data_IF_846510572345
#
_entry.id   IF_846510572345
#
_cell.length_a   1.000
_cell.length_b   1.000
_cell.length_c   1.000
_cell.angle_alpha   90.00
_cell.angle_beta   90.00
_cell.angle_gamma   90.00
#
_symmetry.space_group_name_H-M   'P 1'
#
loop_
_entity.id
_entity.type
_entity.pdbx_description
1 polymer ?
#
# COMPACT_ATOMS: atom_id res chain seq x y z
N UNK A 1 26.68 12.02 14.33
CA UNK A 1 27.56 11.74 13.03
C UNK A 1 27.37 13.06 11.97
N UNK A 2 28.72 13.15 11.22
CA UNK A 2 28.71 14.27 9.94
C UNK A 2 27.84 14.44 9.24
N UNK A 3 27.43 15.38 9.46
CA UNK A 3 26.19 16.27 8.25
C UNK A 3 24.54 15.24 9.02
N UNK A 4 24.74 14.79 10.33
CA UNK A 4 22.98 14.42 10.79
C UNK A 4 22.66 15.97 11.36
N UNK A 5 21.34 16.52 11.22
CA UNK A 5 20.51 17.22 11.60
C UNK A 5 19.49 17.10 12.86
N UNK A 6 18.81 15.48 12.89
CA UNK A 6 17.51 15.20 13.56
C UNK A 6 17.65 13.32 13.11
N UNK A 7 17.23 12.72 14.29
CA UNK A 7 16.50 11.46 13.87
C UNK A 7 14.65 11.93 15.00
N UNK A 8 14.14 11.63 14.13
CA UNK A 8 12.22 12.06 13.96
C UNK A 8 11.89 10.92 13.91
N UNK A 9 11.11 10.57 15.24
CA UNK A 9 10.30 9.48 15.60
C UNK A 9 8.74 9.71 14.64
N UNK A 10 8.65 8.82 14.45
CA UNK A 10 7.55 8.36 13.36
C UNK A 10 6.24 7.59 13.73
N UNK A 11 5.36 7.77 13.52
CA UNK A 11 4.46 6.29 14.12
C UNK A 11 4.08 4.98 13.96
N UNK A 12 5.06 5.22 12.88
CA UNK A 12 5.35 3.84 12.14
C UNK A 12 7.23 3.60 11.95
N UNK A 13 7.92 4.35 12.51
CA UNK A 13 9.54 4.50 12.32
C UNK A 13 10.02 5.52 12.69
N UNK A 14 11.52 5.68 12.59
CA UNK A 14 12.22 6.56 12.73
C UNK A 14 13.13 6.94 11.52
N UNK A 15 13.07 8.60 10.83
CA UNK A 15 13.77 9.02 9.95
C UNK A 15 14.66 9.87 10.22
N UNK A 16 15.83 9.87 9.50
CA UNK A 16 17.14 10.41 9.95
C UNK A 16 17.27 11.70 9.04
N UNK A 17 17.25 12.81 9.47
CA UNK A 17 17.85 13.67 8.59
C UNK A 17 19.10 14.55 8.31
N UNK A 18 19.38 14.64 7.26
CA UNK A 18 21.15 15.12 7.31
C UNK A 18 21.07 15.92 5.95
N UNK A 19 22.16 16.62 6.35
CA UNK A 19 22.75 17.74 5.04
C UNK A 19 22.51 16.89 3.48
N UNK A 20 22.98 15.60 3.41
CA UNK A 20 23.09 14.81 2.63
C UNK A 20 22.32 13.02 2.68
N UNK A 21 21.94 13.16 1.15
CA UNK A 21 21.09 11.65 1.59
C UNK A 21 22.77 10.30 2.06
N UNK A 22 23.57 10.68 1.46
CA UNK A 22 24.57 9.88 1.89
C UNK A 22 24.91 9.71 3.38
N UNK A 23 25.15 11.36 4.00
CA UNK A 23 24.98 11.15 5.69
C UNK A 23 23.72 10.49 6.05
N UNK A 24 22.31 10.71 6.00
CA UNK A 24 21.09 10.19 6.34
C UNK A 24 21.65 8.71 6.45
N UNK A 25 22.10 7.99 4.80
CA UNK A 25 22.15 6.54 5.02
C UNK A 25 22.78 6.10 5.80
N UNK A 26 24.11 6.71 5.70
CA UNK A 26 25.21 6.32 6.97
C UNK A 26 24.83 6.09 8.12
N UNK A 27 24.15 7.16 8.41
CA UNK A 27 23.34 7.36 10.48
C UNK A 27 22.02 6.34 10.25
N UNK A 28 21.58 6.35 9.00
CA UNK A 28 20.52 5.44 9.60
C UNK A 28 21.36 4.09 9.73
N UNK A 29 21.97 3.22 9.36
CA UNK A 29 22.48 1.98 9.31
C UNK A 29 23.23 1.95 10.92
N UNK A 30 23.37 3.17 11.42
CA UNK A 30 24.17 3.29 12.54
C UNK A 30 22.93 3.05 13.89
N UNK A 31 21.74 3.60 13.22
CA UNK A 31 20.34 3.65 14.44
C UNK A 31 20.42 2.20 15.26
N UNK A 32 20.31 2.49 16.05
CA UNK A 32 19.81 0.76 17.41
C UNK A 32 18.48 1.07 17.66
N UNK A 33 17.78 0.41 17.30
CA UNK A 33 16.18 1.03 17.81
C UNK A 33 15.42 -0.43 18.33
N UNK A 34 15.00 -0.24 19.07
CA UNK A 34 14.18 -2.01 20.06
C UNK A 34 12.77 -1.54 19.54
N UNK A 35 12.32 -2.30 18.98
CA UNK A 35 11.10 -2.05 18.32
C UNK A 35 9.67 -2.82 19.62
N UNK A 36 8.82 -2.48 19.46
CA UNK A 36 7.99 -3.43 20.80
C UNK A 36 7.14 -4.35 19.43
N UNK A 37 6.49 -5.41 19.56
CA UNK A 37 5.45 -6.40 19.11
C UNK A 37 4.63 -5.65 18.42
N UNK A 38 4.36 -5.65 17.37
CA UNK A 38 2.50 -5.19 17.04
C UNK A 38 1.91 -6.78 16.60
N UNK A 39 0.83 -5.88 16.04
CA UNK A 39 -0.43 -6.80 15.60
C UNK A 39 -0.05 -7.96 15.17
N UNK A 40 1.36 -7.48 13.61
CA UNK A 40 1.29 -8.47 12.63
C UNK A 40 2.85 -9.19 13.08
N UNK A 41 3.00 -9.34 14.24
CA UNK A 41 4.14 -10.27 15.03
C UNK A 41 3.65 -11.89 14.92
N UNK A 42 4.33 -12.20 14.12
CA UNK A 42 3.87 -13.78 13.92
C UNK A 42 3.42 -13.93 12.87
N UNK A 43 2.91 -13.24 12.00
CA UNK A 43 2.33 -13.41 10.60
C UNK A 43 3.26 -14.39 9.81
N UNK A 44 2.59 -14.97 8.89
CA UNK A 44 3.18 -15.84 8.13
C UNK A 44 2.27 -16.07 6.90
N UNK A 45 2.64 -15.84 5.33
CA UNK A 45 2.13 -15.70 4.51
C UNK A 45 1.42 -17.26 3.97
N UNK A 46 2.27 -18.23 4.19
CA UNK A 46 1.70 -19.37 3.78
C UNK A 46 0.85 -19.95 5.09
N UNK A 47 0.46 -19.70 6.22
CA UNK A 47 -0.76 -19.56 7.20
C UNK A 47 -1.65 -18.70 6.87
N UNK A 48 -1.35 -17.67 6.57
CA UNK A 48 -2.83 -17.11 5.97
C UNK A 48 -3.45 -18.24 4.72
N UNK A 49 -2.97 -18.06 3.74
CA UNK A 49 -3.21 -18.85 2.79
C UNK A 49 -3.82 -20.27 2.92
N UNK A 50 -3.66 -20.57 4.12
CA UNK A 50 -4.44 -22.05 4.99
C UNK A 50 -5.51 -21.33 5.70
N UNK A 51 -5.53 -20.11 5.98
CA UNK A 51 -6.65 -19.58 6.87
C UNK A 51 -8.11 -19.42 5.26
N UNK A 52 -7.45 -18.71 4.68
CA UNK A 52 -8.03 -18.29 3.57
C UNK A 52 -9.24 -19.57 2.63
N UNK A 53 -7.95 -20.70 2.55
CA UNK A 53 -8.84 -21.95 2.54
C UNK A 53 -9.88 -22.41 3.56
N UNK A 54 -9.20 -22.43 4.45
CA UNK A 54 -10.47 -22.93 5.74
C UNK A 54 -11.78 -22.09 5.95
N UNK A 55 -11.53 -20.47 4.99
CA UNK A 55 -12.93 -19.71 5.56
C UNK A 55 -13.42 -19.98 4.09
N UNK A 56 -13.00 -20.09 2.54
CA UNK A 56 -13.60 -20.72 1.62
C UNK A 56 -14.19 -22.06 1.40
N UNK A 57 -13.85 -23.21 2.62
CA UNK A 57 -14.66 -24.29 2.53
C UNK A 57 -15.33 -24.09 3.62
N UNK A 58 -15.63 -23.49 4.82
CA UNK A 58 -16.82 -22.95 5.90
C UNK A 58 -18.07 -23.00 5.28
N UNK A 59 -19.13 -23.55 5.26
CA UNK A 59 -20.71 -22.96 4.64
C UNK A 59 -20.49 -22.30 5.86
N UNK A 60 -20.17 -21.91 6.97
CA UNK A 60 -20.93 -20.78 7.90
C UNK A 60 -20.29 -19.70 7.99
N UNK A 61 -19.14 -19.34 6.96
CA UNK A 61 -18.42 -18.29 6.78
C UNK A 61 -19.69 -17.05 6.39
N UNK A 62 -19.43 -16.20 6.99
CA UNK A 62 -20.06 -14.34 6.53
C UNK A 62 -19.57 -13.88 5.04
N UNK A 63 -19.65 -14.21 3.95
CA UNK A 63 -19.71 -14.00 2.94
C UNK A 63 -20.32 -12.60 2.77
N UNK A 64 -19.75 -11.35 1.81
CA UNK A 64 -20.23 -10.56 1.27
C UNK A 64 -20.20 -10.67 -0.04
N UNK A 65 -21.87 -10.90 -0.92
CA UNK A 65 -22.32 -11.01 -2.08
C UNK A 65 -21.92 -9.94 -2.64
N UNK A 66 -20.92 -9.52 -3.86
CA UNK A 66 -20.94 -8.17 -4.47
C UNK A 66 -21.52 -8.59 -5.77
N UNK A 67 -21.89 -9.43 -6.39
CA UNK A 67 -23.13 -9.78 -7.60
C UNK A 67 -23.81 -10.80 -7.17
N UNK A 68 -25.01 -10.84 -7.88
CA UNK A 68 -25.95 -12.24 -8.22
C UNK A 68 -27.21 -11.69 -8.96
N UNK A 69 -27.01 -12.48 -10.22
CA UNK A 69 -27.68 -12.46 -11.19
C UNK A 69 -28.23 -13.98 -11.90
N UNK A 70 -29.57 -14.06 -12.43
CA UNK A 70 -30.50 -15.34 -12.62
C UNK A 70 -30.30 -16.42 -11.20
N UNK A 71 -30.53 -17.39 -11.83
CA UNK A 71 -30.33 -18.01 -10.56
C UNK A 71 -29.07 -19.49 -11.25
N UNK A 72 -27.99 -19.26 -11.14
CA UNK A 72 -27.16 -20.18 -10.82
C UNK A 72 -27.07 -21.65 -10.32
N UNK A 73 -27.59 -21.80 -8.96
CA UNK A 73 -28.10 -23.52 -8.67
C UNK A 73 -28.91 -24.16 -9.87
N UNK A 74 -29.71 -23.48 -10.50
CA UNK A 74 -30.46 -23.65 -11.38
C UNK A 74 -29.63 -24.67 -12.95
N UNK A 75 -28.85 -23.46 -13.09
CA UNK A 75 -27.61 -23.44 -14.06
C UNK A 75 -26.86 -24.58 -13.94
N UNK A 76 -26.37 -24.61 -12.64
CA UNK A 76 -25.29 -25.89 -12.44
C UNK A 76 -26.11 -27.15 -11.97
N UNK A 77 -26.91 -27.05 -11.56
CA UNK A 77 -27.88 -28.08 -11.60
C UNK A 77 -28.45 -28.92 -13.17
N UNK A 78 -28.70 -28.50 -14.18
CA UNK A 78 -28.63 -28.15 -15.56
C UNK A 78 -27.52 -28.66 -16.33
N UNK A 79 -26.54 -28.32 -15.43
CA UNK A 79 -25.61 -28.16 -17.00
C UNK A 79 -24.92 -29.42 -17.67
N UNK A 80 -24.54 -29.52 -18.82
CA UNK A 80 -24.11 -31.01 -19.28
C UNK A 80 -22.59 -30.79 -19.42
N UNK A 81 -21.53 -30.03 -18.24
CA UNK A 81 -20.84 -29.91 -18.05
C UNK A 81 -20.36 -28.63 -17.47
N UNK A 82 -19.23 -28.83 -15.71
CA UNK A 82 -19.06 -28.36 -15.00
C UNK A 82 -17.10 -27.77 -15.18
N UNK A 83 -16.82 -26.94 -15.16
CA UNK A 83 -15.41 -26.57 -15.00
C UNK A 83 -15.04 -26.16 -13.61
N UNK A 84 -13.62 -26.51 -12.47
CA UNK A 84 -13.56 -25.49 -11.72
C UNK A 84 -11.98 -25.33 -11.62
N UNK A 85 -11.76 -24.06 -11.03
CA UNK A 85 -10.84 -23.39 -11.02
C UNK A 85 -10.12 -22.81 -9.43
N UNK A 86 -9.06 -23.12 -9.16
CA UNK A 86 -8.63 -22.28 -8.19
C UNK A 86 -7.26 -21.75 -8.43
N UNK A 87 -7.22 -20.73 -7.86
CA UNK A 87 -6.21 -19.50 -8.45
C UNK A 87 -5.61 -18.76 -7.51
N UNK A 88 -4.49 -18.85 -6.90
CA UNK A 88 -3.64 -18.34 -5.89
C UNK A 88 -2.52 -16.95 -6.41
N UNK A 89 -2.51 -16.04 -5.57
CA UNK A 89 -1.52 -15.08 -5.49
C UNK A 89 -0.74 -14.78 -4.12
N UNK A 90 0.57 -15.12 -4.49
CA UNK A 90 1.14 -14.06 -3.25
C UNK A 90 0.84 -12.52 -3.01
N UNK A 91 1.69 -12.07 -2.04
CA UNK A 91 1.85 -11.13 -1.97
C UNK A 91 2.88 -10.44 -2.75
N UNK A 92 2.34 -9.42 -3.59
CA UNK A 92 3.10 -8.91 -4.52
C UNK A 92 3.95 -7.55 -4.71
N UNK A 93 5.02 -7.53 -4.56
CA UNK A 93 6.05 -6.30 -4.75
C UNK A 93 5.91 -5.56 -5.65
N UNK A 94 5.71 -4.27 -5.90
CA UNK A 94 5.00 -3.39 -6.62
C UNK A 94 6.03 -3.35 -7.74
N UNK A 95 7.90 -2.94 -7.31
CA UNK A 95 8.69 -3.37 -7.79
C UNK A 95 8.77 -1.89 -8.87
N UNK A 96 8.51 -0.63 -8.63
CA UNK A 96 9.01 0.69 -9.06
C UNK A 96 10.15 0.47 -9.33
N UNK A 97 10.58 0.88 -10.54
CA UNK A 97 12.21 1.83 -11.05
C UNK A 97 12.50 2.63 -9.62
N UNK A 98 11.90 3.59 -9.71
CA UNK A 98 11.97 4.98 -8.66
C UNK A 98 11.69 4.48 -7.31
N UNK A 99 12.52 4.45 -6.26
CA UNK A 99 12.15 4.28 -4.90
C UNK A 99 11.05 5.17 -4.41
N UNK A 100 10.11 5.28 -3.21
CA UNK A 100 9.07 6.39 -2.88
C UNK A 100 10.41 7.36 -2.73
N UNK A 101 9.43 9.02 -3.32
CA UNK A 101 9.90 10.14 -2.64
C UNK A 101 9.20 10.92 -2.64
N UNK A 102 9.55 12.01 -1.62
CA UNK A 102 8.87 13.58 -1.83
C UNK A 102 9.65 14.78 -1.07
N UNK A 103 9.00 14.97 -1.96
CA UNK A 103 9.41 16.69 -1.10
C UNK A 103 8.21 17.67 -0.33
N UNK A 104 8.68 17.76 0.71
CA UNK A 104 7.73 18.69 1.32
C UNK A 104 8.31 20.16 1.69
N UNK A 105 7.84 21.30 1.58
CA UNK A 105 7.90 22.37 2.12
C UNK A 105 7.09 23.45 3.01
N UNK A 106 6.74 23.19 4.52
CA UNK A 106 5.97 24.06 5.38
C UNK A 106 6.24 25.53 5.47
N UNK A 107 5.64 26.32 5.49
CA UNK A 107 5.72 27.78 5.64
C UNK A 107 5.99 27.78 7.06
N UNK A 108 6.74 29.38 7.39
CA UNK A 108 6.88 29.74 9.40
C UNK A 108 5.89 30.10 9.43
N UNK A 109 4.26 29.83 9.55
CA UNK A 109 3.14 30.14 9.74
C UNK A 109 2.54 28.48 10.16
N UNK A 110 2.97 27.52 9.12
CA UNK A 110 2.46 26.02 9.20
C UNK A 110 1.32 26.19 8.67
N UNK A 111 0.70 27.12 8.31
CA UNK A 111 -0.49 26.82 7.51
C UNK A 111 -0.25 27.21 5.46
N UNK A 112 0.74 26.89 4.95
CA UNK A 112 0.82 25.97 3.70
C UNK A 112 1.41 25.16 3.80
N UNK A 113 1.25 24.05 2.62
CA UNK A 113 1.93 23.27 2.50
C UNK A 113 2.10 23.34 0.64
N UNK A 114 3.78 22.95 0.45
CA UNK A 114 3.81 22.28 -0.66
C UNK A 114 4.16 20.97 -1.35
N UNK A 115 4.02 20.17 -2.09
CA UNK A 115 4.47 18.66 -1.66
C UNK A 115 5.22 18.46 -3.37
N UNK A 116 6.40 17.98 -3.52
CA UNK A 116 6.17 17.75 -4.78
C UNK A 116 6.53 16.32 -5.08
N UNK A 117 5.83 15.71 -5.85
CA UNK A 117 5.78 14.07 -5.62
C UNK A 117 5.29 13.74 -7.59
N UNK A 118 5.88 12.12 -7.34
CA UNK A 118 5.13 11.51 -8.85
C UNK A 118 4.45 10.44 -7.83
N UNK A 119 3.02 10.71 -8.05
CA UNK A 119 1.80 10.30 -7.27
C UNK A 119 0.99 10.19 -9.21
N UNK A 120 0.09 8.51 -8.73
CA UNK A 120 -0.91 7.97 -9.32
C UNK A 120 -2.30 8.38 -8.76
N UNK A 121 -2.29 9.27 -7.60
CA UNK A 121 -3.52 9.81 -7.08
C UNK A 121 -2.67 11.09 -6.42
N UNK A 122 -2.87 12.33 -6.96
CA UNK A 122 -2.45 13.69 -6.57
C UNK A 122 -3.55 13.81 -5.15
N UNK A 123 -4.84 13.74 -5.16
CA UNK A 123 -5.68 13.87 -4.65
C UNK A 123 -5.58 13.11 -2.88
N UNK A 124 -5.30 12.06 -2.89
CA UNK A 124 -5.13 11.27 -1.75
C UNK A 124 -3.53 11.15 -1.47
N UNK A 125 -2.51 12.17 -2.10
CA UNK A 125 -1.68 12.74 -1.09
C UNK A 125 -1.52 13.64 -0.74
N UNK A 126 -2.29 14.70 -1.34
CA UNK A 126 -3.48 15.98 -0.73
C UNK A 126 -4.01 15.53 0.60
N UNK A 127 -4.66 14.62 0.45
CA UNK A 127 -5.85 13.88 1.99
C UNK A 127 -4.84 14.09 3.25
N UNK A 128 -3.50 12.70 2.58
CA UNK A 128 -2.60 11.86 3.60
C UNK A 128 -2.01 13.14 4.19
N UNK A 129 -1.34 14.27 3.52
CA UNK A 129 -0.73 14.92 3.92
C UNK A 129 -1.44 16.56 5.03
N UNK A 130 -2.62 16.37 4.53
CA UNK A 130 -3.17 17.50 5.13
C UNK A 130 -3.84 16.92 6.65
N UNK A 131 -4.28 15.46 6.68
CA UNK A 131 -4.65 15.06 7.83
C UNK A 131 -3.52 14.33 8.87
N UNK A 132 -2.55 14.62 8.45
CA UNK A 132 -1.33 14.43 9.17
C UNK A 132 -0.70 15.16 9.81
N UNK A 133 -0.95 16.56 9.28
CA UNK A 133 -0.61 18.27 9.62
C UNK A 133 -1.57 18.86 10.50
N UNK A 134 -2.78 18.16 10.15
CA UNK A 134 -4.31 18.77 10.96
C UNK A 134 -4.54 20.22 10.07
N UNK A 135 -4.52 20.10 8.68
CA UNK A 135 -4.27 21.74 7.98
C UNK A 135 -5.82 21.31 7.13
N UNK A 136 -6.70 22.05 6.23
CA UNK A 136 -7.24 22.06 5.49
C UNK A 136 -6.22 21.61 4.12
N UNK A 137 -7.22 21.00 3.39
CA UNK A 137 -7.31 20.41 1.77
C UNK A 137 -6.45 21.82 1.03
N UNK A 138 -6.97 22.87 1.17
CA UNK A 138 -6.52 24.13 0.62
C UNK A 138 -5.58 24.45 0.51
N UNK A 139 -5.16 24.51 1.88
CA UNK A 139 -3.61 24.84 2.04
C UNK A 139 -2.54 23.58 1.95
N UNK A 140 -2.54 23.03 0.63
CA UNK A 140 -1.71 21.92 0.37
C UNK A 140 -1.68 22.19 -0.66
N UNK A 141 -0.56 22.84 -1.83
CA UNK A 141 -0.43 22.87 -3.09
C UNK A 141 0.53 21.27 -3.52
N UNK A 142 0.30 20.95 -4.14
CA UNK A 142 0.26 19.66 -4.80
C UNK A 142 1.08 19.82 -6.42
N UNK A 143 2.39 19.33 -6.35
CA UNK A 143 3.55 20.00 -7.69
C UNK A 143 3.49 18.51 -8.32
N UNK A 144 2.69 17.90 -9.45
CA UNK A 144 3.14 16.63 -9.72
C UNK A 144 4.17 16.63 -10.48
N UNK A 145 5.19 15.68 -10.22
CA UNK A 145 6.93 15.21 -10.69
C UNK A 145 6.52 14.12 -11.79
N UNK A 146 7.40 13.86 -12.85
CA UNK A 146 7.48 12.66 -13.50
C UNK A 146 7.52 11.57 -12.38
N UNK A 147 7.05 10.39 -12.78
CA UNK A 147 7.09 8.80 -12.16
C UNK A 147 8.18 7.83 -12.67
N UNK A 148 8.78 7.26 -12.23
CA UNK A 148 10.12 6.32 -12.67
C UNK A 148 9.20 5.28 -12.18
N UNK A 149 7.58 4.91 -12.58
CA UNK A 149 6.77 3.57 -12.27
C UNK A 149 5.69 4.16 -11.11
N UNK A 150 4.97 3.02 -10.94
CA UNK A 150 3.84 3.19 -9.83
C UNK A 150 3.40 2.07 -9.58
N UNK A 151 2.36 1.29 -10.64
CA UNK A 151 1.91 -0.07 -10.85
C UNK A 151 0.96 0.09 -9.91
N UNK A 152 0.62 0.79 -9.40
CA UNK A 152 -0.29 1.14 -7.99
C UNK A 152 -0.26 2.01 -6.60
N UNK A 153 1.70 1.29 -6.25
CA UNK A 153 2.08 2.00 -5.32
C UNK A 153 1.89 3.47 -4.77
N UNK A 154 2.05 3.98 -6.08
CA UNK A 154 2.22 5.72 -5.80
C UNK A 154 0.84 6.16 -6.13
N UNK A 155 -0.38 5.34 -5.78
CA UNK A 155 -1.76 5.83 -5.45
C UNK A 155 -1.95 5.97 -3.82
N UNK A 156 -1.36 5.73 -3.01
CA UNK A 156 -1.15 6.05 -2.12
C UNK A 156 -0.38 7.22 -1.16
N UNK A 157 -0.99 8.04 -0.51
CA UNK A 157 -0.06 9.26 -0.16
C UNK A 157 0.59 9.00 0.84
N UNK A 158 1.53 8.02 1.36
CA UNK A 158 1.69 7.57 2.59
C UNK A 158 3.39 8.09 3.09
N UNK A 159 3.77 8.11 1.75
CA UNK A 159 5.30 8.44 1.52
C UNK A 159 5.18 9.74 1.87
N UNK A 160 4.53 11.01 1.11
CA UNK A 160 4.16 12.54 1.71
C UNK A 160 3.75 12.32 2.95
N UNK A 161 3.03 12.03 3.12
CA UNK A 161 2.57 11.93 4.85
C UNK A 161 3.76 11.96 5.65
N UNK A 162 4.66 10.86 5.07
CA UNK A 162 5.57 10.58 5.93
C UNK A 162 6.69 12.13 6.01
N UNK A 163 7.16 12.10 4.57
CA UNK A 163 7.80 13.47 4.31
C UNK A 163 6.78 15.16 5.36
N UNK A 164 6.12 14.96 5.15
CA UNK A 164 5.27 16.20 6.11
C UNK A 164 5.50 15.90 7.46
N UNK A 165 5.24 15.24 8.10
CA UNK A 165 5.80 14.93 9.85
C UNK A 165 6.90 15.27 9.81
N UNK A 166 8.19 14.55 9.20
CA UNK A 166 9.54 14.62 8.89
C UNK A 166 9.62 16.67 9.14
N UNK A 167 9.04 17.34 8.14
CA UNK A 167 9.03 18.07 7.40
C UNK A 167 8.56 19.11 8.48
N UNK A 168 7.49 19.15 9.33
CA UNK A 168 7.08 19.67 10.35
C UNK A 168 7.69 19.91 11.28
N UNK A 169 8.14 19.36 11.83
CA UNK A 169 9.34 18.41 13.15
C UNK A 169 10.68 19.44 13.05
N UNK A 170 11.46 18.79 11.43
CA UNK A 170 12.61 19.78 11.48
C UNK A 170 12.72 21.08 11.31
N UNK A 171 11.65 22.04 10.70
CA UNK A 171 10.96 23.17 10.53
C UNK A 171 11.64 23.69 9.19
N UNK A 172 11.78 23.03 8.35
CA UNK A 172 12.70 23.09 7.02
C UNK A 172 12.11 22.06 5.88
N UNK A 173 12.61 22.83 4.56
CA UNK A 173 11.70 21.55 3.46
C UNK A 173 12.74 20.33 3.72
N UNK A 174 11.99 19.38 3.23
CA UNK A 174 12.58 17.65 3.44
C UNK A 174 12.65 17.57 1.96
N UNK A 175 13.28 16.65 1.52
CA UNK A 175 13.61 15.51 0.29
C UNK A 175 13.16 14.47 1.18
N UNK A 176 12.48 13.64 1.13
CA UNK A 176 12.57 11.94 1.69
C UNK A 176 12.76 11.01 0.25
N UNK A 177 13.47 10.21 0.87
CA UNK A 177 14.12 9.20 -0.08
C UNK A 177 14.18 8.19 0.61
N UNK A 178 12.94 6.76 0.11
CA UNK A 178 13.00 5.15 0.47
C UNK A 178 14.22 4.94 -0.37
N UNK A 179 14.71 3.94 0.27
CA UNK A 179 15.74 3.12 0.05
C UNK A 179 15.09 1.89 -0.69
N UNK A 180 15.76 1.31 -1.76
CA UNK A 180 14.98 -0.31 -2.17
C UNK A 180 14.94 -1.36 -1.27
N UNK A 181 15.70 -1.36 -0.22
CA UNK A 181 15.41 -2.42 1.10
C UNK A 181 14.40 -1.87 1.71
N UNK A 182 14.14 -0.74 1.88
CA UNK A 182 13.63 -0.13 2.77
C UNK A 182 11.56 -0.09 1.98
N UNK A 183 11.86 -0.03 0.61
CA UNK A 183 10.73 -0.18 -0.02
C UNK A 183 10.12 -1.52 -0.29
N UNK A 184 10.72 -2.56 -0.44
CA UNK A 184 11.18 -4.06 -0.55
C UNK A 184 10.22 -4.27 1.16
N UNK A 185 10.94 -4.25 1.81
CA UNK A 185 10.91 -4.42 3.67
C UNK A 185 9.63 -3.84 4.65
N UNK A 186 9.43 -2.65 3.74
CA UNK A 186 8.50 -1.76 4.67
C UNK A 186 6.97 -1.47 3.69
N UNK A 187 7.46 -1.54 2.48
CA UNK A 187 6.38 -0.76 1.35
C UNK A 187 5.10 -1.61 1.68
N UNK A 188 4.05 -0.95 0.89
CA UNK A 188 2.52 -1.73 0.62
C UNK A 188 3.06 -2.89 -0.53
N UNK A 189 2.32 -4.11 -0.28
CA UNK A 189 2.06 -4.76 -0.89
C UNK A 189 0.65 -5.17 -1.91
N UNK A 190 0.75 -6.05 -2.96
CA UNK A 190 -0.36 -5.86 -3.58
C UNK A 190 -1.02 -7.13 -2.84
N UNK A 191 -2.57 -7.60 -2.17
CA UNK A 191 -2.72 -8.49 -1.24
C UNK A 191 -2.31 -9.75 -1.85
N UNK A 192 -2.27 -10.38 -0.65
CA UNK A 192 -2.16 -12.21 -1.39
C UNK A 192 -3.79 -12.63 -1.64
N UNK A 193 -4.02 -13.33 -2.45
CA UNK A 193 -5.34 -13.88 -2.63
C UNK A 193 -5.66 -15.61 -2.92
N UNK A 194 -7.04 -16.16 -2.47
CA UNK A 194 -7.53 -17.34 -2.87
C UNK A 194 -8.12 -17.09 -3.66
N UNK A 195 -8.98 -17.73 -4.33
CA UNK A 195 -10.13 -17.72 -5.91
C UNK A 195 -10.52 -18.85 -6.69
N UNK A 196 -11.76 -19.55 -6.01
CA UNK A 196 -12.02 -20.14 -6.29
C UNK A 196 -13.13 -19.94 -7.82
N UNK A 197 -13.04 -20.67 -8.97
CA UNK A 197 -13.94 -20.23 -10.29
C UNK A 197 -14.47 -21.35 -10.46
N UNK A 198 -15.88 -21.36 -10.88
CA UNK A 198 -16.78 -22.58 -11.66
C UNK A 198 -17.83 -21.76 -12.69
N UNK A 199 -17.71 -22.65 -13.58
CA UNK A 199 -18.48 -22.32 -14.78
C UNK A 199 -19.63 -23.27 -14.98
N UNK A 200 -20.46 -23.32 -15.79
CA UNK A 200 -21.85 -24.56 -15.95
C UNK A 200 -21.60 -23.79 -17.38
N UNK A 201 -22.00 -25.27 -18.44
CA UNK A 201 -21.95 -24.65 -19.67
C UNK A 201 -23.69 -25.92 -20.02
N UNK A 202 -23.98 -25.55 -21.02
CA UNK A 202 -24.78 -26.93 -22.07
C UNK A 202 -24.21 -27.75 -22.65
N UNK A 203 -24.76 -28.62 -23.56
CA UNK A 203 -24.35 -29.18 -24.38
C UNK A 203 -23.57 -29.09 -25.54
N UNK A 204 -23.97 -27.88 -25.97
CA UNK A 204 -22.95 -26.72 -27.22
C UNK A 204 -21.63 -26.26 -26.61
N UNK A 205 -21.76 -26.22 -25.47
CA UNK A 205 -20.29 -25.50 -24.98
C UNK A 205 -20.64 -24.11 -24.08
N UNK A 206 -21.99 -23.36 -24.23
CA UNK A 206 -21.97 -22.13 -23.94
C UNK A 206 -21.97 -22.05 -22.46
N UNK A 207 -21.65 -21.53 -21.80
CA UNK A 207 -21.47 -20.85 -20.87
C UNK A 207 -23.10 -20.68 -20.03
N UNK A 208 -23.76 -21.50 -19.27
CA UNK A 208 -24.67 -20.72 -18.47
C UNK A 208 -25.11 -20.68 -17.05
N UNK A 209 -23.84 -20.76 -16.07
CA UNK A 209 -23.76 -20.73 -15.10
C UNK A 209 -22.34 -20.24 -14.62
N UNK A 210 -21.76 -19.22 -13.73
CA UNK A 210 -20.74 -18.43 -13.45
C UNK A 210 -20.39 -18.48 -11.67
N UNK A 211 -19.80 -19.17 -10.94
CA UNK A 211 -19.26 -18.29 -9.50
C UNK A 211 -17.99 -18.43 -9.74
N UNK A 212 -17.51 -17.30 -8.93
CA UNK A 212 -16.47 -16.56 -8.25
C UNK A 212 -16.55 -16.32 -7.00
N UNK A 213 -15.68 -16.45 -5.81
CA UNK A 213 -15.47 -16.61 -4.61
C UNK A 213 -14.08 -16.44 -4.45
#
# INVERSE_FOLDING_TARGET
>A
MKGVIAVVKLPNGLAVVADSFTHAKAARAALKATWKKARADGFDSAGAMDDYLKVQNDPAAKVATLESKGDVKAAFAGAAKTYTAELRSDYGYHAQMEPLNAVVRINDAGDRVEVWEGSQSPDDSVKAVAKVLGVKLEQVTFNQCYMGGGFGRRTLGDYAAECALIAKEVRRPVKLIWTREEDIAQGMFRPQSFQRLAAATDAAGRVTGWKHS
#
